data_IF_662863796163
#
_entry.id   IF_662863796163
#
_cell.length_a   1.000
_cell.length_b   1.000
_cell.length_c   1.000
_cell.angle_alpha   90.00
_cell.angle_beta   90.00
_cell.angle_gamma   90.00
#
_symmetry.space_group_name_H-M   'P 1'
#
loop_
_entity.id
_entity.type
_entity.pdbx_description
1 polymer ?
#
# COMPACT_ATOMS: atom_id res chain seq x y z
N UNK A 1 3.30 5.41 28.68
CA UNK A 1 4.11 4.75 28.07
C UNK A 1 4.20 5.40 26.37
N UNK A 2 5.44 5.85 26.15
CA UNK A 2 5.59 6.75 25.21
C UNK A 2 5.42 5.63 23.63
N UNK A 3 4.37 5.97 22.99
CA UNK A 3 4.45 5.46 21.74
C UNK A 3 5.90 5.39 20.46
N UNK A 4 6.94 4.69 20.22
CA UNK A 4 7.77 5.09 19.41
C UNK A 4 7.38 4.54 17.53
N UNK A 5 7.12 6.09 17.64
CA UNK A 5 6.79 5.96 15.90
C UNK A 5 7.97 5.55 14.78
N UNK A 6 7.58 4.75 14.09
CA UNK A 6 9.14 4.05 13.03
C UNK A 6 8.59 5.18 11.93
N UNK A 7 9.07 6.22 11.54
CA UNK A 7 8.78 6.40 10.13
C UNK A 7 9.57 5.50 8.96
N UNK A 8 8.60 5.64 8.15
CA UNK A 8 9.30 5.07 6.89
C UNK A 8 10.32 5.40 5.72
N UNK A 9 10.49 4.38 4.66
CA UNK A 9 11.13 5.39 3.58
C UNK A 9 10.39 4.69 2.25
N UNK A 10 9.98 5.37 1.38
CA UNK A 10 9.02 5.00 0.58
C UNK A 10 9.88 5.81 -0.90
N UNK A 11 10.03 4.32 -1.43
CA UNK A 11 10.44 4.54 -3.23
C UNK A 11 9.98 4.21 -4.04
N UNK A 12 9.51 5.17 -4.81
CA UNK A 12 8.16 4.75 -6.19
C UNK A 12 9.13 4.99 -7.67
N UNK A 13 8.65 3.58 -8.08
CA UNK A 13 9.49 3.81 -9.56
C UNK A 13 8.15 3.64 -10.75
N UNK A 14 7.68 4.65 -11.36
CA UNK A 14 6.83 4.57 -12.59
C UNK A 14 7.22 5.07 -14.03
N UNK A 15 6.43 4.15 -14.85
CA UNK A 15 6.96 4.59 -16.55
C UNK A 15 5.65 5.41 -17.07
N UNK A 16 5.66 6.62 -17.31
CA UNK A 16 5.11 7.80 -17.89
C UNK A 16 4.93 7.53 -19.06
N UNK A 17 4.04 6.60 -20.26
CA UNK A 17 3.84 6.27 -21.32
C UNK A 17 3.97 8.09 -22.41
N UNK A 18 2.76 8.67 -21.72
CA UNK A 18 3.09 9.84 -22.83
C UNK A 18 4.67 10.58 -23.57
N UNK A 19 5.25 10.01 -22.15
CA UNK A 19 6.67 10.90 -22.12
C UNK A 19 7.91 10.09 -22.32
N UNK A 20 7.38 8.73 -22.58
CA UNK A 20 8.49 7.98 -22.99
C UNK A 20 10.14 7.63 -21.70
N UNK A 21 9.56 8.20 -20.28
CA UNK A 21 10.33 8.41 -19.55
C UNK A 21 9.70 7.53 -18.05
N UNK A 22 10.86 6.74 -17.46
CA UNK A 22 10.97 6.46 -16.18
C UNK A 22 11.12 7.67 -14.74
N UNK A 23 10.46 7.48 -14.20
CA UNK A 23 10.44 8.89 -12.92
C UNK A 23 9.98 7.66 -11.71
N UNK A 24 11.45 8.37 -10.26
CA UNK A 24 11.61 8.23 -9.47
C UNK A 24 11.49 9.16 -8.59
N UNK A 25 10.68 8.60 -7.21
CA UNK A 25 10.05 9.47 -6.18
C UNK A 25 10.39 9.02 -5.04
N UNK A 26 10.67 9.46 -4.06
CA UNK A 26 11.81 9.09 -2.60
C UNK A 26 10.90 10.25 -1.60
N UNK A 27 10.89 9.79 -0.77
CA UNK A 27 10.38 10.42 0.49
C UNK A 27 10.90 9.28 1.62
N UNK A 28 11.15 10.65 3.27
CA UNK A 28 11.01 9.69 4.32
C UNK A 28 9.30 9.91 4.45
N UNK A 29 8.60 9.09 4.18
CA UNK A 29 6.81 9.69 5.02
C UNK A 29 6.20 8.45 5.43
N UNK A 30 5.51 8.83 5.34
CA UNK A 30 4.54 7.21 6.43
C UNK A 30 4.80 6.74 7.29
N UNK A 31 4.43 6.12 8.43
CA UNK A 31 4.30 5.25 9.72
C UNK A 31 4.31 3.70 9.46
N UNK A 32 5.03 2.69 9.70
CA UNK A 32 5.08 1.29 10.26
C UNK A 32 3.92 1.27 11.15
N UNK A 33 3.07 0.25 10.71
CA UNK A 33 2.18 -0.26 12.09
C UNK A 33 2.73 -0.70 13.09
N UNK A 34 2.58 -0.71 14.55
CA UNK A 34 2.55 -1.30 15.59
C UNK A 34 2.96 -2.71 15.65
N UNK A 35 2.73 -3.48 14.71
CA UNK A 35 2.37 -5.05 15.04
C UNK A 35 2.84 -4.99 13.60
N UNK A 36 3.31 -4.28 12.70
CA UNK A 36 3.97 -4.46 11.47
C UNK A 36 5.47 -5.08 11.61
N UNK A 37 6.32 -6.60 11.10
CA UNK A 37 7.45 -6.30 10.85
C UNK A 37 8.55 -5.15 10.33
N UNK A 38 9.49 -5.09 11.11
CA UNK A 38 10.62 -4.09 11.02
C UNK A 38 11.46 -4.87 9.67
N UNK A 39 11.32 -5.10 8.64
CA UNK A 39 11.73 -5.51 6.96
C UNK A 39 11.64 -4.29 6.51
N UNK A 40 12.52 -4.50 5.18
CA UNK A 40 12.08 -3.89 4.01
C UNK A 40 11.00 -4.92 2.99
N UNK A 41 10.05 -3.87 2.18
CA UNK A 41 9.67 -4.79 1.25
C UNK A 41 9.46 -3.80 0.49
N UNK A 42 9.33 -4.41 -1.25
CA UNK A 42 9.57 -4.04 -1.90
C UNK A 42 8.61 -5.41 -3.03
N UNK A 43 8.37 -4.70 -4.46
CA UNK A 43 7.50 -4.94 -5.14
C UNK A 43 6.70 -4.57 -6.56
N UNK A 44 5.72 -4.89 -7.72
CA UNK A 44 4.75 -4.21 -7.95
C UNK A 44 3.89 -4.09 -7.36
N UNK A 45 3.25 -2.59 -7.75
CA UNK A 45 2.08 -2.28 -6.98
C UNK A 45 0.25 -2.91 -7.61
N UNK A 46 -0.23 -3.63 -6.77
CA UNK A 46 -1.38 -4.14 -7.01
C UNK A 46 -2.00 -3.43 -6.42
N UNK A 47 -3.16 -2.80 -6.80
CA UNK A 47 -4.44 -1.74 -6.64
C UNK A 47 -5.54 -2.67 -6.24
N UNK A 48 -6.66 -2.84 -5.55
CA UNK A 48 -8.10 -3.46 -5.39
C UNK A 48 -8.49 -3.09 -6.48
N UNK A 49 -9.02 -3.88 -7.59
CA UNK A 49 -10.32 -4.00 -8.35
C UNK A 49 -11.73 -4.31 -7.76
N UNK A 50 -11.68 -2.57 -7.42
CA UNK A 50 -12.99 -1.79 -6.69
C UNK A 50 -13.70 -0.59 -7.32
N UNK A 51 -14.31 0.08 -6.98
CA UNK A 51 -15.27 0.78 -7.12
C UNK A 51 -14.37 1.97 -6.42
N UNK A 52 -14.53 1.37 -4.91
CA UNK A 52 -13.42 2.22 -3.84
C UNK A 52 -12.13 1.44 -3.55
N UNK A 53 -11.21 2.06 -3.18
CA UNK A 53 -9.96 1.39 -2.85
C UNK A 53 -9.82 0.72 -1.87
N UNK A 54 -10.85 1.39 -0.87
CA UNK A 54 -10.52 0.60 0.61
C UNK A 54 -10.52 -1.02 0.33
N UNK A 55 -10.45 -2.07 -0.41
CA UNK A 55 -10.23 -3.27 0.22
C UNK A 55 -10.91 -3.69 1.32
N UNK A 56 -12.44 -3.46 1.70
CA UNK A 56 -13.40 -3.52 2.43
C UNK A 56 -14.03 -5.33 2.64
N UNK A 57 -14.03 -5.45 1.21
CA UNK A 57 -14.56 -6.83 1.01
C UNK A 57 -13.81 -8.00 0.81
N UNK A 58 -14.22 -8.68 1.21
CA UNK A 58 -13.43 -10.19 1.52
C UNK A 58 -12.98 -10.70 0.14
N UNK A 59 -13.98 -10.60 -0.51
CA UNK A 59 -13.76 -11.10 -2.03
C UNK A 59 -12.46 -9.79 -3.10
N UNK A 60 -12.33 -8.92 -2.30
CA UNK A 60 -11.82 -8.00 -3.07
C UNK A 60 -10.23 -8.56 -3.85
N UNK A 61 -10.35 -8.61 -5.30
CA UNK A 61 -9.16 -8.73 -6.29
C UNK A 61 -8.31 -8.04 -6.19
N UNK A 62 -6.81 -7.99 -6.62
CA UNK A 62 -6.01 -7.16 -6.71
C UNK A 62 -5.49 -6.99 -8.48
N UNK A 63 -4.93 -6.26 -8.96
CA UNK A 63 -4.35 -6.19 -10.17
C UNK A 63 -3.03 -6.41 -10.27
N UNK A 64 -2.68 -6.80 -9.61
CA UNK A 64 -0.83 -8.05 -9.59
C UNK A 64 -1.28 -8.98 -8.43
N UNK A 65 -1.16 -10.30 -8.93
CA UNK A 65 -1.14 -11.37 -7.55
C UNK A 65 -0.21 -12.09 -7.70
N UNK A 66 0.99 -11.82 -8.60
CA UNK A 66 2.31 -12.54 -8.86
C UNK A 66 3.66 -11.54 -7.75
N UNK A 67 3.73 -12.54 -7.07
CA UNK A 67 4.70 -11.58 -6.16
C UNK A 67 6.36 -11.66 -6.71
N UNK A 68 7.42 -10.84 -6.50
CA UNK A 68 7.08 -9.64 -5.21
C UNK A 68 5.85 -8.37 -5.49
N UNK A 69 4.76 -8.00 -4.80
CA UNK A 69 4.16 -7.42 -4.86
C UNK A 69 3.90 -6.41 -3.79
N UNK A 70 3.48 -5.34 -3.62
CA UNK A 70 2.82 -4.60 -2.44
C UNK A 70 1.17 -3.64 -2.45
N UNK A 71 0.24 -4.08 -1.77
CA UNK A 71 -0.90 -3.83 -2.09
C UNK A 71 -1.36 -2.52 -1.30
N UNK A 72 -1.64 -1.33 -2.10
CA UNK A 72 -1.99 -0.15 -1.25
C UNK A 72 -3.45 -0.38 -1.58
N UNK A 73 -3.76 -0.07 -0.17
CA UNK A 73 -5.56 0.95 -0.45
C UNK A 73 -5.54 2.01 0.59
N UNK A 74 -6.66 2.85 0.36
CA UNK A 74 -7.14 3.95 0.75
C UNK A 74 -7.53 3.49 2.53
N UNK A 75 -7.60 5.01 3.26
CA UNK A 75 -8.41 4.96 4.07
C UNK A 75 -9.44 4.89 3.91
N UNK A 76 -10.48 4.58 4.57
CA UNK A 76 -12.02 4.13 4.08
C UNK A 76 -12.76 3.86 4.95
N UNK A 77 -14.14 3.25 5.29
CA UNK A 77 -14.76 2.50 6.38
C UNK A 77 -14.45 1.64 7.01
N UNK A 78 -13.30 0.64 6.45
CA UNK A 78 -13.33 -0.43 7.08
C UNK A 78 -12.07 0.02 8.43
N UNK A 79 -11.85 -0.82 9.05
CA UNK A 79 -10.46 -1.15 9.75
C UNK A 79 -8.98 -1.19 8.84
N UNK A 80 -7.64 -0.90 9.79
CA UNK A 80 -6.41 -0.77 9.11
C UNK A 80 -6.66 -2.53 9.67
N UNK A 81 -7.08 -3.24 10.36
CA UNK A 81 -7.08 -4.20 10.37
C UNK A 81 -7.46 -5.49 9.11
N UNK A 82 -9.01 -5.43 9.17
CA UNK A 82 -9.36 -5.40 8.02
C UNK A 82 -8.65 -5.52 6.42
N UNK A 83 -8.66 -4.48 6.01
CA UNK A 83 -7.70 -4.12 5.08
C UNK A 83 -6.72 -5.23 4.66
N UNK A 84 -5.77 -4.72 5.83
CA UNK A 84 -4.57 -5.80 5.92
C UNK A 84 -5.08 -7.40 5.73
N UNK A 85 -5.62 -8.05 6.45
CA UNK A 85 -6.61 -8.90 6.92
C UNK A 85 -6.88 -9.65 5.20
N UNK A 86 -7.40 -8.27 4.44
CA UNK A 86 -8.24 -8.69 3.08
C UNK A 86 -6.76 -9.29 1.77
N UNK A 87 -5.87 -7.76 1.86
CA UNK A 87 -4.63 -7.78 1.32
C UNK A 87 -3.93 -9.20 1.41
N UNK A 88 -3.82 -9.57 2.92
CA UNK A 88 -3.01 -10.73 3.23
C UNK A 88 -3.87 -11.84 2.64
N UNK A 89 -4.74 -12.13 1.94
CA UNK A 89 -5.42 -13.73 1.29
C UNK A 89 -4.92 -13.72 0.29
N UNK A 90 -4.03 -12.66 -0.58
CA UNK A 90 -3.39 -12.89 -2.00
C UNK A 90 -1.78 -12.62 -1.66
N UNK A 91 -0.92 -12.99 -0.43
CA UNK A 91 0.61 -12.80 0.01
C UNK A 91 1.22 -11.64 -0.53
N UNK A 92 0.72 -10.34 -0.38
CA UNK A 92 1.94 -9.50 -0.77
C UNK A 92 2.69 -9.27 -0.05
N UNK A 93 4.14 -8.39 -0.33
CA UNK A 93 5.57 -8.15 0.43
C UNK A 93 4.80 -7.35 1.61
N UNK A 94 3.89 -6.46 1.19
CA UNK A 94 3.47 -5.37 1.85
C UNK A 94 2.50 -4.87 1.94
N UNK A 95 1.37 -4.49 2.95
CA UNK A 95 0.13 -3.61 2.47
C UNK A 95 0.56 -2.35 3.24
N UNK A 96 0.13 -1.52 2.28
CA UNK A 96 0.24 0.18 2.67
C UNK A 96 -1.10 0.45 2.81
N UNK A 97 -1.27 1.81 3.45
CA UNK A 97 -2.74 2.49 3.59
C UNK A 97 -2.26 3.48 3.94
N UNK A 98 -2.54 4.56 2.36
CA UNK A 98 -2.42 5.95 2.16
C UNK A 98 -4.08 6.23 2.85
N UNK A 99 -3.83 7.45 3.21
CA UNK A 99 -4.87 8.10 4.25
C UNK A 99 -6.06 8.87 2.71
N UNK A 100 -6.89 9.52 3.03
CA UNK A 100 -8.00 9.47 1.98
C UNK A 100 -7.39 10.84 1.50
N UNK A 101 -6.77 11.16 0.46
CA UNK A 101 -6.29 12.75 0.01
C UNK A 101 -8.08 13.63 -0.08
N UNK A 102 -7.78 14.66 0.51
CA UNK A 102 -8.19 15.75 0.50
C UNK A 102 -7.14 15.97 -0.67
N UNK A 103 -8.09 16.24 -2.12
CA UNK A 103 -7.19 16.60 -3.33
C UNK A 103 -6.90 18.16 -2.65
N UNK A 104 -5.37 18.41 -3.01
CA UNK A 104 -4.97 19.90 -2.93
C UNK A 104 -4.81 20.13 -4.60
#
# INVERSE_FOLDING_TARGET
MEAIFMMSSVSLFYFRSTSNRALFEHCKCGLCGFNSPRLSAQGLVGIPVSADLYACDKNTDFTVMKAPWVAPTERGTCSFMDKIQVASTRRPRAAMISNSQGKR
#
